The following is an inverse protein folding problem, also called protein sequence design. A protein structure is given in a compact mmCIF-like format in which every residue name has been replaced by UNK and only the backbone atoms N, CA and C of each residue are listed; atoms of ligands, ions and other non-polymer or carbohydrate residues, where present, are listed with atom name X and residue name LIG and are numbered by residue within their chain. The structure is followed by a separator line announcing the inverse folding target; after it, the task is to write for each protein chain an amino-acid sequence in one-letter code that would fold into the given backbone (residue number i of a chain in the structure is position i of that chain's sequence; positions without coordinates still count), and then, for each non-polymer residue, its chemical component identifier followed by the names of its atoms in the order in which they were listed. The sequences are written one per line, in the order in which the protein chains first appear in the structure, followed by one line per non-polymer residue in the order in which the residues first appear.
data_IF_596339309779
#
_entry.id   IF_596339309779
#
_cell.length_a   1.000
_cell.length_b   1.000
_cell.length_c   1.000
_cell.angle_alpha   90.00
_cell.angle_beta   90.00
_cell.angle_gamma   90.00
#
_symmetry.space_group_name_H-M   'P 1'
#
loop_
_entity.id
_entity.type
_entity.pdbx_description
1 polymer ?
#
# COMPACT_ATOMS: atom_id res chain seq x y z
N UNK A 1 21.23 -7.16 -14.49
CA UNK A 1 21.69 -6.90 -14.25
C UNK A 1 21.22 -7.93 -13.58
N UNK A 2 21.03 -7.79 -13.09
CA UNK A 2 20.43 -7.95 -12.90
C UNK A 2 20.00 -8.64 -11.46
N UNK A 3 19.56 -8.36 -11.27
CA UNK A 3 18.70 -8.05 -10.67
C UNK A 3 18.43 -9.11 -10.57
N UNK A 4 17.49 -9.42 -11.22
CA UNK A 4 17.14 -10.09 -11.53
C UNK A 4 17.19 -11.33 -10.95
N UNK A 5 17.56 -11.23 -10.76
CA UNK A 5 18.20 -12.83 -9.81
C UNK A 5 17.90 -13.14 -8.88
N UNK A 6 17.22 -12.01 -8.74
CA UNK A 6 16.72 -12.18 -7.46
C UNK A 6 15.66 -13.63 -7.92
N UNK A 7 15.71 -14.50 -7.09
CA UNK A 7 15.06 -15.45 -7.22
C UNK A 7 13.84 -15.55 -7.19
N UNK A 8 13.39 -15.68 -7.52
CA UNK A 8 12.16 -15.43 -7.30
C UNK A 8 11.63 -15.71 -5.94
N UNK A 9 12.24 -16.07 -5.42
CA UNK A 9 11.82 -16.13 -4.18
C UNK A 9 10.30 -15.55 -4.01
N UNK A 10 9.90 -14.99 -3.79
CA UNK A 10 8.76 -14.63 -3.56
C UNK A 10 7.93 -13.76 -4.78
N UNK A 11 7.40 -14.39 -5.59
CA UNK A 11 6.79 -13.81 -6.45
C UNK A 11 6.22 -12.36 -5.82
N UNK A 12 5.49 -12.37 -5.43
CA UNK A 12 4.58 -11.03 -4.96
C UNK A 12 5.31 -10.40 -4.29
N UNK A 13 6.29 -10.55 -3.80
CA UNK A 13 7.43 -9.82 -3.25
C UNK A 13 8.26 -9.41 -3.94
N UNK A 14 8.36 -9.44 -5.51
CA UNK A 14 9.54 -9.00 -6.05
C UNK A 14 9.18 -7.94 -6.48
N UNK A 15 10.71 -6.35 -5.91
CA UNK A 15 10.51 -5.55 -6.74
C UNK A 15 9.67 -5.51 -7.79
N UNK A 16 9.54 -6.31 -8.74
CA UNK A 16 9.31 -6.00 -10.25
C UNK A 16 7.88 -5.92 -10.25
N UNK A 17 7.18 -6.89 -8.98
CA UNK A 17 5.78 -7.34 -9.31
C UNK A 17 4.83 -5.64 -8.46
N UNK A 18 5.77 -4.98 -8.34
CA UNK A 18 5.06 -3.80 -7.02
C UNK A 18 5.70 -2.53 -7.50
N UNK A 19 5.13 -1.43 -7.80
CA UNK A 19 5.22 -0.15 -7.78
C UNK A 19 4.89 0.58 -6.76
N UNK A 20 5.75 2.10 -6.64
CA UNK A 20 5.32 2.87 -5.51
C UNK A 20 4.22 3.86 -5.90
N UNK A 21 4.32 4.30 -5.27
CA UNK A 21 3.41 5.91 -5.20
C UNK A 21 3.12 6.83 -3.97
N UNK A 22 3.34 8.07 -4.31
CA UNK A 22 4.17 8.95 -3.57
C UNK A 22 2.87 9.67 -3.27
N UNK A 23 2.25 9.86 -2.06
CA UNK A 23 0.90 11.10 -1.77
C UNK A 23 1.52 12.28 -0.85
N UNK A 24 1.81 13.21 -1.29
CA UNK A 24 1.87 14.47 -1.01
C UNK A 24 0.39 15.07 -0.24
N UNK A 25 0.42 15.24 1.19
CA UNK A 25 -0.60 15.87 2.08
C UNK A 25 -0.36 17.33 2.26
N UNK A 26 -1.03 17.95 3.11
CA UNK A 26 -0.71 18.69 4.11
C UNK A 26 -1.24 17.61 5.39
N UNK A 27 -0.13 18.83 6.18
CA UNK A 27 -0.15 18.52 7.55
C UNK A 27 -0.84 17.60 8.52
N UNK A 28 -2.35 18.81 8.35
CA UNK A 28 -3.50 18.32 8.90
C UNK A 28 -3.92 16.90 8.67
N UNK A 29 -3.92 16.73 7.23
CA UNK A 29 -4.17 14.66 6.79
C UNK A 29 -3.69 14.42 7.20
N UNK A 30 -2.01 14.78 7.46
CA UNK A 30 -0.78 13.52 7.69
C UNK A 30 -0.96 13.50 9.30
N UNK A 31 -1.41 14.53 10.18
CA UNK A 31 -1.73 13.98 11.51
C UNK A 31 -2.68 13.22 11.68
N UNK A 32 -4.09 13.75 11.37
CA UNK A 32 -4.69 12.95 11.45
C UNK A 32 -5.28 11.38 10.84
N UNK A 33 -4.42 11.04 9.49
CA UNK A 33 -4.21 9.72 9.56
C UNK A 33 -3.58 8.75 10.30
N UNK A 34 -2.24 9.94 11.19
CA UNK A 34 -1.69 9.10 12.21
C UNK A 34 -2.41 9.01 13.39
N UNK A 35 -3.42 9.69 13.78
CA UNK A 35 -3.98 9.52 15.03
C UNK A 35 -4.98 8.19 14.54
N UNK A 36 -5.76 7.74 13.64
CA UNK A 36 -6.26 6.72 13.00
C UNK A 36 -5.72 5.62 12.90
N UNK A 37 -4.49 5.95 12.32
CA UNK A 37 -3.62 4.65 12.40
C UNK A 37 -4.11 4.19 13.71
N UNK A 38 -3.18 4.82 14.63
CA UNK A 38 -2.83 4.49 16.25
C UNK A 38 -4.24 4.04 16.68
N UNK A 39 -5.66 4.72 16.53
CA UNK A 39 -6.38 4.53 16.91
C UNK A 39 -7.06 2.95 16.65
N UNK A 40 -6.58 3.03 15.59
CA UNK A 40 -7.50 1.28 15.02
C UNK A 40 -6.09 0.61 14.85
N UNK A 41 -5.37 0.64 15.71
CA UNK A 41 -4.00 -0.29 15.74
C UNK A 41 -3.51 -0.68 14.24
N UNK A 42 -3.29 0.03 13.32
CA UNK A 42 -2.81 -0.29 12.23
C UNK A 42 -1.86 0.86 11.63
N UNK A 43 -1.02 0.71 10.43
CA UNK A 43 0.09 1.45 9.78
C UNK A 43 -1.34 2.48 9.04
N UNK A 44 0.15 3.36 8.48
CA UNK A 44 -0.16 4.42 7.65
C UNK A 44 -0.22 3.59 6.20
N UNK A 45 0.55 2.94 5.76
CA UNK A 45 0.42 1.90 4.67
C UNK A 45 -0.77 1.05 4.36
N UNK A 46 -0.85 0.48 5.81
CA UNK A 46 -2.23 0.00 6.05
C UNK A 46 -3.67 1.08 5.56
N UNK A 47 -3.69 1.79 6.33
CA UNK A 47 -4.56 2.30 6.00
C UNK A 47 -4.84 3.24 4.28
N UNK A 48 -4.06 3.25 3.63
CA UNK A 48 -3.72 3.91 2.25
C UNK A 48 -4.16 2.54 1.20
N UNK A 49 -3.73 1.32 2.05
CA UNK A 49 -3.62 0.34 1.14
C UNK A 49 -5.64 0.02 1.06
N UNK A 50 -5.70 -0.05 2.07
CA UNK A 50 -7.84 0.01 2.44
C UNK A 50 -8.26 1.03 1.74
N UNK A 51 -8.10 2.57 1.77
CA UNK A 51 -8.40 3.06 0.82
C UNK A 51 -8.32 3.04 0.29
N UNK A 52 -7.67 2.83 -1.17
CA UNK A 52 -7.32 2.49 -2.46
C UNK A 52 -8.04 1.27 -3.05
N UNK A 53 -8.41 0.14 -1.93
CA UNK A 53 -8.99 -0.87 -2.34
C UNK A 53 -10.58 0.07 -2.13
N UNK A 54 -11.18 0.61 -1.08
CA UNK A 54 -12.09 1.51 -1.36
C UNK A 54 -12.60 2.03 -2.42
N UNK A 55 -11.43 2.62 -2.90
CA UNK A 55 -11.78 3.62 -4.13
C UNK A 55 -11.83 2.62 -5.34
N UNK A 56 -11.30 1.36 -5.89
CA UNK A 56 -11.80 0.77 -6.61
C UNK A 56 -12.69 -0.13 -6.55
N UNK A 57 -13.24 -0.41 -5.34
CA UNK A 57 -14.56 -0.82 -5.17
C UNK A 57 -15.57 -0.14 -5.51
N UNK A 58 -15.58 1.25 -5.20
CA UNK A 58 -16.37 2.00 -5.44
C UNK A 58 -16.71 2.76 -7.15
N UNK A 59 -15.57 2.51 -7.84
CA UNK A 59 -15.69 2.27 -9.06
C UNK A 59 -15.97 1.17 -10.05
N UNK A 60 -16.58 -0.13 -9.51
CA UNK A 60 -16.79 -1.07 -9.87
C UNK A 60 -14.73 -2.01 -10.46
N UNK A 61 -14.50 -1.49 -9.85
CA UNK A 61 -13.15 -2.41 -10.06
C UNK A 61 -13.02 -3.33 -9.73
N UNK A 62 -12.28 -4.99 -9.92
CA UNK A 62 -11.85 -6.06 -9.20
C UNK A 62 -10.44 -5.86 -8.99
N UNK A 63 -9.62 -5.49 -9.00
CA UNK A 63 -8.70 -5.37 -9.27
C UNK A 63 -8.32 -5.67 -7.40
N UNK A 64 -7.19 -5.54 -6.82
CA UNK A 64 -7.37 -5.61 -5.44
C UNK A 64 -5.86 -5.34 -5.07
N UNK A 65 -5.57 -4.10 -4.00
CA UNK A 65 -4.26 -3.61 -4.37
C UNK A 65 -3.63 -4.32 -2.98
N UNK A 66 -2.80 -4.71 -2.97
CA UNK A 66 -1.69 -5.64 -1.95
C UNK A 66 -1.01 -4.97 -1.37
N UNK A 67 -0.58 -5.10 -0.25
CA UNK A 67 0.22 -4.34 0.48
C UNK A 67 1.36 -5.23 0.64
N UNK A 68 3.07 -5.01 -0.15
CA UNK A 68 3.80 -5.91 -0.20
C UNK A 68 4.36 -5.59 1.81
N UNK A 69 4.04 -4.65 2.49
CA UNK A 69 4.99 -5.04 3.48
C UNK A 69 4.27 -5.54 4.91
N UNK A 70 3.18 -6.29 4.12
CA UNK A 70 1.83 -6.93 5.21
C UNK A 70 2.52 -8.31 5.22
N UNK A 71 2.34 -9.11 6.17
CA UNK A 71 2.79 -10.53 6.48
C UNK A 71 1.62 -11.72 6.07
#
# INVERSE_FOLDING_TARGET
MSRSAKPARLKSRDPGSFKGLLIRMNLEGWRSLRILAAETDTTLNGLAIEALNDLLKKHGKKQTVENPLAD
#
